data_IF_715347740420
#
_entry.id   IF_715347740420
#
_cell.length_a   1.000
_cell.length_b   1.000
_cell.length_c   1.000
_cell.angle_alpha   90.00
_cell.angle_beta   90.00
_cell.angle_gamma   90.00
#
_symmetry.space_group_name_H-M   'P 1'
#
loop_
_entity.id
_entity.type
_entity.pdbx_description
1 polymer ?
#
# COMPACT_ATOMS: atom_id res chain seq x y z
N UNK A 1 -7.33 18.46 -2.81
CA UNK A 1 -6.90 17.09 -2.65
C UNK A 1 -7.66 15.83 -3.39
N UNK A 2 -7.30 15.11 -4.20
CA UNK A 2 -8.52 14.36 -4.74
C UNK A 2 -8.54 12.98 -3.60
N UNK A 3 -8.94 11.85 -3.63
CA UNK A 3 -9.62 10.68 -2.96
C UNK A 3 -8.03 9.89 -3.32
N UNK A 4 -7.32 9.88 -4.16
CA UNK A 4 -6.29 8.97 -4.34
C UNK A 4 -5.14 9.87 -3.39
N UNK A 5 -4.97 11.09 -3.44
CA UNK A 5 -4.23 11.29 -2.03
C UNK A 5 -4.26 11.35 -0.74
N UNK A 6 -5.26 11.02 -0.37
CA UNK A 6 -6.41 11.13 0.43
C UNK A 6 -6.15 9.55 1.21
N UNK A 7 -6.23 8.51 0.51
CA UNK A 7 -5.91 7.07 0.11
C UNK A 7 -4.49 7.12 0.53
N UNK A 8 -3.66 7.63 0.21
CA UNK A 8 -2.30 7.72 0.34
C UNK A 8 -1.71 8.14 1.88
N UNK A 9 -2.38 9.07 1.76
CA UNK A 9 -1.80 9.71 3.30
C UNK A 9 -2.83 8.70 4.95
N UNK A 10 -3.83 8.00 4.18
CA UNK A 10 -4.55 7.41 4.99
C UNK A 10 -3.81 5.72 5.24
N UNK A 11 -3.15 5.35 4.29
CA UNK A 11 -1.89 4.54 4.51
C UNK A 11 -0.49 4.58 5.33
N UNK A 12 -0.23 6.24 4.69
CA UNK A 12 0.97 6.25 5.28
C UNK A 12 0.82 6.78 6.93
N UNK A 13 -0.62 6.85 7.44
CA UNK A 13 -0.49 7.36 8.47
C UNK A 13 -1.29 6.42 9.64
N UNK A 14 -1.40 4.86 8.72
CA UNK A 14 -1.12 4.05 9.78
C UNK A 14 0.06 3.34 9.68
N UNK A 15 1.03 2.71 8.22
CA UNK A 15 1.92 1.95 8.28
C UNK A 15 3.09 2.84 8.78
N UNK A 16 3.50 4.15 8.62
CA UNK A 16 4.37 4.27 9.11
C UNK A 16 4.46 4.30 10.90
N UNK A 17 3.63 4.72 11.45
CA UNK A 17 3.46 4.30 13.24
C UNK A 17 3.52 3.24 13.36
N UNK A 18 2.95 2.15 12.73
CA UNK A 18 3.01 0.36 12.63
C UNK A 18 4.61 0.13 12.75
N UNK A 19 5.39 0.48 11.53
CA UNK A 19 6.70 0.27 11.24
C UNK A 19 7.55 0.34 12.00
N UNK A 20 7.28 1.91 13.02
CA UNK A 20 8.28 2.52 13.99
C UNK A 20 8.18 1.82 14.92
N UNK A 21 6.46 1.25 15.33
CA UNK A 21 6.21 0.89 16.65
C UNK A 21 7.14 -1.23 16.85
N UNK A 22 7.34 -1.33 15.74
CA UNK A 22 8.07 -2.83 15.55
C UNK A 22 9.61 -2.45 15.48
N UNK A 23 9.83 -1.83 15.17
CA UNK A 23 11.22 -1.55 14.85
C UNK A 23 11.81 -0.76 16.00
N UNK A 24 11.34 -0.49 16.86
CA UNK A 24 11.79 0.11 18.34
C UNK A 24 12.06 -1.31 19.20
N UNK A 25 11.54 -2.78 18.83
CA UNK A 25 11.70 -3.28 19.42
C UNK A 25 12.71 -4.40 19.48
N UNK A 26 13.48 -5.32 20.71
CA UNK A 26 14.54 -6.09 20.66
C UNK A 26 15.09 -6.56 19.15
N UNK A 27 16.13 -6.76 19.38
CA UNK A 27 16.75 -7.30 18.28
C UNK A 27 16.30 -8.52 17.44
N UNK A 28 15.91 -9.19 18.31
CA UNK A 28 15.77 -10.89 18.19
C UNK A 28 13.89 -10.89 17.90
N UNK A 29 13.44 -9.74 18.37
CA UNK A 29 11.75 -9.63 17.83
C UNK A 29 11.71 -8.99 16.24
N UNK A 30 13.06 -7.88 15.65
CA UNK A 30 12.93 -7.46 14.75
C UNK A 30 13.13 -8.17 13.54
N UNK A 31 14.38 -9.12 13.62
CA UNK A 31 15.03 -10.52 13.22
C UNK A 31 13.64 -11.16 12.32
N UNK A 32 12.37 -11.10 13.48
CA UNK A 32 11.75 -12.43 13.03
C UNK A 32 10.35 -11.45 12.23
N UNK A 33 10.02 -10.10 12.21
CA UNK A 33 9.07 -9.22 12.14
C UNK A 33 8.71 -8.91 10.64
N UNK A 34 7.83 -9.79 9.68
CA UNK A 34 7.73 -9.82 8.70
C UNK A 34 6.40 -8.81 8.49
N UNK A 35 6.10 -8.02 9.34
CA UNK A 35 5.03 -7.48 9.61
C UNK A 35 5.64 -5.46 8.79
N UNK A 36 6.91 -5.33 9.55
CA UNK A 36 7.53 -4.07 9.16
C UNK A 36 8.01 -3.81 7.51
N UNK A 37 8.34 -5.09 7.11
CA UNK A 37 9.04 -5.42 6.20
C UNK A 37 8.02 -5.39 4.79
N UNK A 38 7.11 -5.74 4.92
CA UNK A 38 5.85 -5.98 4.06
C UNK A 38 5.28 -4.87 4.22
N UNK A 39 5.13 -3.44 5.05
CA UNK A 39 4.40 -2.62 5.29
C UNK A 39 5.58 -1.34 4.59
N UNK A 40 6.70 -1.28 4.68
CA UNK A 40 7.47 -0.74 4.37
C UNK A 40 7.60 -0.86 2.64
N UNK A 41 7.36 -2.30 2.31
CA UNK A 41 7.74 -2.38 1.13
C UNK A 41 6.67 -1.98 0.21
N UNK A 42 5.32 -2.15 0.70
CA UNK A 42 4.34 -1.17 0.35
C UNK A 42 4.02 0.12 0.16
N UNK A 43 4.48 0.62 0.90
CA UNK A 43 4.49 2.47 1.45
C UNK A 43 5.58 3.26 0.71
N UNK A 44 6.59 2.90 0.53
CA UNK A 44 8.32 3.64 0.37
C UNK A 44 8.15 3.80 -1.42
N UNK A 45 6.90 3.83 -2.43
CA UNK A 45 7.24 4.51 -3.17
C UNK A 45 6.08 5.38 -3.42
N UNK A 46 5.01 5.45 -2.57
CA UNK A 46 4.06 6.45 -2.12
C UNK A 46 3.89 7.88 -2.49
N UNK A 47 5.64 8.55 -1.42
CA UNK A 47 5.46 9.63 -1.97
C UNK A 47 6.03 10.38 -3.21
N UNK A 48 6.63 9.29 -4.11
CA UNK A 48 6.71 9.67 -5.47
C UNK A 48 5.66 9.91 -6.20
N UNK A 49 4.43 10.06 -5.74
CA UNK A 49 3.00 10.27 -6.28
C UNK A 49 2.08 11.22 -5.48
N UNK A 50 2.01 10.91 -4.72
CA UNK A 50 1.18 11.57 -3.26
C UNK A 50 0.93 13.17 -3.84
N UNK A 51 1.83 14.00 -4.30
CA UNK A 51 1.63 15.72 -4.36
C UNK A 51 0.67 16.21 -5.58
N UNK A 52 0.89 14.56 -6.80
CA UNK A 52 0.23 14.73 -8.09
C UNK A 52 -1.51 14.00 -7.82
N UNK A 53 -2.43 15.52 -7.96
CA UNK A 53 -4.21 15.13 -7.96
C UNK A 53 -3.76 13.43 -9.02
N UNK A 54 -3.78 13.88 -10.20
CA UNK A 54 -4.48 12.64 -11.19
C UNK A 54 -3.04 11.45 -10.83
N UNK A 55 -3.69 10.24 -11.57
CA UNK A 55 -2.47 9.07 -11.78
C UNK A 55 -1.69 9.17 -12.85
N UNK A 56 -0.19 9.17 -12.34
CA UNK A 56 0.92 8.62 -12.88
C UNK A 56 1.43 7.45 -13.31
N UNK A 57 2.56 7.37 -13.59
CA UNK A 57 3.38 6.08 -13.84
C UNK A 57 3.44 5.14 -12.50
N UNK A 58 4.01 6.07 -11.67
CA UNK A 58 4.67 5.50 -10.25
C UNK A 58 2.90 4.92 -9.77
N UNK A 59 1.96 5.55 -9.88
CA UNK A 59 0.70 5.04 -8.80
C UNK A 59 0.30 3.60 -9.79
N UNK A 60 0.40 3.57 -11.17
CA UNK A 60 0.05 2.31 -11.82
C UNK A 60 1.58 1.10 -11.50
N UNK A 61 2.38 1.54 -11.30
CA UNK A 61 3.43 0.83 -10.79
C UNK A 61 3.28 0.10 -9.60
N UNK A 62 2.78 1.06 -8.49
CA UNK A 62 2.17 0.73 -7.01
C UNK A 62 1.57 -0.04 -7.30
N UNK A 63 0.16 -0.05 -7.70
CA UNK A 63 -1.13 -0.73 -8.02
C UNK A 63 -0.70 -2.41 -8.52
N UNK A 64 0.30 -2.35 -9.96
CA UNK A 64 0.65 -3.73 -10.17
C UNK A 64 1.60 -4.53 -9.28
N UNK A 65 2.97 -3.59 -8.58
CA UNK A 65 3.79 -4.62 -7.95
C UNK A 65 3.42 -4.56 -6.44
N UNK A 66 3.69 -3.13 -6.16
CA UNK A 66 3.23 -3.70 -4.51
C UNK A 66 2.21 -4.40 -3.94
N UNK A 67 0.97 -3.14 -4.53
CA UNK A 67 -0.18 -3.52 -4.00
C UNK A 67 -0.45 -5.53 -4.07
N UNK A 68 0.04 -5.59 -5.44
CA UNK A 68 -0.37 -6.97 -5.69
C UNK A 68 0.59 -8.11 -4.47
N UNK A 69 1.83 -7.47 -4.16
CA UNK A 69 3.12 -8.40 -3.39
C UNK A 69 2.40 -8.23 -2.04
N UNK A 70 2.31 -7.05 -1.09
CA UNK A 70 1.49 -7.16 0.14
C UNK A 70 0.11 -7.90 0.09
N UNK A 71 -0.72 -8.10 -1.04
CA UNK A 71 -1.74 -8.93 -1.04
C UNK A 71 -1.77 -10.18 -1.20
N UNK A 72 -0.81 -10.52 -1.65
CA UNK A 72 -0.23 -11.79 -2.11
C UNK A 72 0.52 -12.56 -0.63
N UNK A 73 1.49 -11.87 -0.33
CA UNK A 73 2.31 -12.00 0.90
C UNK A 73 2.16 -11.67 2.72
N UNK A 74 1.14 -10.82 2.58
CA UNK A 74 0.84 -10.32 3.85
C UNK A 74 -1.03 -10.77 4.09
N UNK A 75 -1.06 -10.80 5.20
CA UNK A 75 -2.68 -11.34 6.02
C UNK A 75 -3.26 -10.31 7.77
N UNK A 76 -4.04 -10.93 7.73
CA UNK A 76 -4.77 -10.64 9.24
C UNK A 76 -3.94 -11.12 10.12
N UNK A 77 -3.16 -11.98 9.75
CA UNK A 77 -2.45 -12.63 11.29
C UNK A 77 -0.89 -12.05 10.99
N UNK A 78 -0.73 -11.27 9.75
CA UNK A 78 0.82 -10.73 9.59
C UNK A 78 0.29 -9.13 10.17
N UNK A 79 -0.14 -8.49 9.68
CA UNK A 79 -0.44 -6.85 9.82
C UNK A 79 -1.71 -6.74 10.44
N UNK A 80 -1.80 -5.78 11.21
CA UNK A 80 -3.44 -5.27 11.54
C UNK A 80 -3.85 -4.06 10.52
N UNK A 81 -3.00 -4.12 9.86
CA UNK A 81 -3.14 -3.05 8.67
C UNK A 81 -3.56 -3.53 7.08
N UNK A 82 -3.66 -4.75 7.16
CA UNK A 82 -4.14 -5.78 5.73
C UNK A 82 -5.32 -5.19 5.53
N UNK A 83 -6.71 -5.49 6.07
CA UNK A 83 -8.02 -5.50 5.89
C UNK A 83 -8.18 -3.95 5.54
N UNK A 84 -7.36 -3.19 6.19
CA UNK A 84 -7.49 -1.47 5.90
C UNK A 84 -6.95 -1.35 4.30
N UNK A 85 -5.92 -1.63 4.01
CA UNK A 85 -5.03 -1.82 2.88
C UNK A 85 -5.38 -2.33 1.61
N UNK A 86 -6.17 -3.61 2.18
CA UNK A 86 -6.89 -4.20 1.07
C UNK A 86 -8.16 -3.50 0.43
N UNK A 87 -8.86 -2.70 1.52
CA UNK A 87 -9.85 -1.87 1.18
C UNK A 87 -9.41 -0.44 0.21
N UNK A 88 -8.21 -0.02 0.51
CA UNK A 88 -7.90 1.07 0.80
C UNK A 88 -7.34 0.90 -1.42
N UNK A 89 -6.49 0.01 -1.58
CA UNK A 89 -5.62 -0.80 -2.75
C UNK A 89 -7.11 -0.96 -3.34
N UNK A 90 -8.13 -1.57 -3.16
CA UNK A 90 -9.08 -1.59 -4.12
C UNK A 90 -10.31 -0.20 -4.52
N UNK A 91 -10.34 0.31 -3.76
CA UNK A 91 -10.93 1.95 -3.77
C UNK A 91 -9.87 2.40 -4.85
N UNK A 92 -7.95 2.45 -4.71
CA UNK A 92 -7.42 3.02 -5.94
C UNK A 92 -7.51 2.04 -7.21
N UNK A 93 -7.86 0.65 -7.02
CA UNK A 93 -8.03 0.43 -8.34
C UNK A 93 -9.62 1.24 -9.23
N UNK A 94 -10.38 1.28 -8.59
CA UNK A 94 -11.85 1.88 -8.79
C UNK A 94 -11.73 3.35 -9.54
N UNK A 95 -10.36 3.91 -8.69
CA UNK A 95 -10.63 5.29 -8.98
C UNK A 95 -9.74 5.31 -10.37
N UNK A 96 -8.80 4.67 -10.84
CA UNK A 96 -7.50 5.15 -12.02
C UNK A 96 -8.83 4.90 -13.16
N UNK A 97 -8.37 5.96 -13.89
CA UNK A 97 -9.33 6.48 -15.27
C UNK A 97 -9.69 5.23 -16.45
N UNK A 98 -10.24 5.31 -16.84
CA UNK A 98 -10.64 4.42 -17.84
C UNK A 98 -9.61 4.35 -18.80
N UNK A 99 -9.11 5.04 -19.21
CA UNK A 99 -8.05 5.57 -20.74
C UNK A 99 -6.33 4.89 -19.88
N UNK A 100 -6.63 5.16 -18.48
CA UNK A 100 -5.28 4.05 -17.99
C UNK A 100 -5.54 2.93 -17.35
N UNK A 101 -6.72 2.46 -17.54
CA UNK A 101 -7.22 1.08 -16.68
C UNK A 101 -6.47 -0.20 -17.84
N UNK A 102 -5.83 0.30 -19.19
CA UNK A 102 -5.33 -1.01 -19.67
C UNK A 102 -3.53 -1.17 -19.39
N UNK A 103 -3.41 -0.33 -18.52
CA UNK A 103 -1.75 -0.12 -17.89
C UNK A 103 -1.64 -1.21 -16.64
N UNK A 104 -3.15 -1.55 -16.40
CA UNK A 104 -3.35 -2.38 -14.62
C UNK A 104 -2.69 -3.89 -14.86
N UNK A 105 -1.96 -4.91 -14.99
CA UNK A 105 -1.85 -6.03 -15.19
C UNK A 105 -2.65 -6.49 -14.54
N UNK A 106 -3.86 -7.06 -13.67
CA UNK A 106 -4.54 -7.76 -12.67
C UNK A 106 -5.76 -6.98 -12.75
N UNK A 107 -7.04 -7.64 -11.86
CA UNK A 107 -8.08 -6.90 -12.02
C UNK A 107 -8.50 -6.04 -10.16
N UNK A 108 -7.11 -6.44 -9.61
CA UNK A 108 -7.41 -5.63 -8.41
C UNK A 108 -7.65 -6.86 -6.87
N UNK A 109 -7.98 -6.18 -5.79
CA UNK A 109 -8.47 -7.62 -4.97
C UNK A 109 -9.66 -7.73 -4.94
N UNK A 110 -10.63 -8.84 -5.05
CA UNK A 110 -11.75 -9.10 -4.74
C UNK A 110 -11.96 -9.09 -3.22
N UNK A 111 -13.05 -7.65 -3.11
CA UNK A 111 -13.51 -7.49 -1.54
C UNK A 111 -14.62 -7.92 -1.40
#
# INVERSE_FOLDING_TARGET
MSRKQEIYKEMLRWGIPLIRDRQARGAWERFKDRCSGLEAQLLHTLPNSILEEGFVENDLWFLNYHARAYLKECGPSISPNYELNKKLIAELFALVPPEQRTSLQWPGPKV
#
